data_IF_185679775656
#
_entry.id   IF_185679775656
#
_cell.length_a   1.000
_cell.length_b   1.000
_cell.length_c   1.000
_cell.angle_alpha   90.00
_cell.angle_beta   90.00
_cell.angle_gamma   90.00
#
_symmetry.space_group_name_H-M   'P 1'
#
loop_
_entity.id
_entity.type
_entity.pdbx_description
1 polymer ?
#
# COMPACT_ATOMS: atom_id res chain seq x y z
N UNK A 1 15.27 -5.17 29.92
CA UNK A 1 14.88 -4.24 30.60
C UNK A 1 12.58 -4.11 30.25
N UNK A 2 12.06 -4.35 31.22
CA UNK A 2 10.71 -3.69 30.87
C UNK A 2 10.33 -2.67 31.13
N UNK A 3 9.38 -2.20 30.14
CA UNK A 3 8.34 -0.79 30.81
C UNK A 3 7.37 -1.07 31.49
N UNK A 4 7.10 0.00 32.35
CA UNK A 4 5.82 0.37 32.94
C UNK A 4 4.17 0.24 32.22
N UNK A 5 3.56 -0.91 32.20
CA UNK A 5 2.55 -0.55 31.11
C UNK A 5 1.28 -0.12 32.27
N UNK A 6 0.02 0.97 31.94
CA UNK A 6 -0.65 1.26 32.79
C UNK A 6 -1.83 1.30 31.50
N UNK A 7 -3.65 1.17 31.97
CA UNK A 7 -4.64 1.46 31.33
C UNK A 7 -4.50 3.36 30.96
N UNK A 8 -4.18 3.60 32.09
CA UNK A 8 -4.12 5.56 31.30
C UNK A 8 -2.98 5.93 29.70
N UNK A 9 -2.00 5.03 29.75
CA UNK A 9 -1.27 4.80 28.68
C UNK A 9 -2.06 4.91 27.21
N UNK A 10 -2.85 4.69 27.43
CA UNK A 10 -3.71 4.03 26.07
C UNK A 10 -5.33 5.07 26.35
N UNK A 11 -5.26 6.25 26.81
CA UNK A 11 -6.12 7.33 27.13
C UNK A 11 -6.59 7.70 25.52
N UNK A 12 -5.41 7.98 24.79
CA UNK A 12 -5.37 8.39 23.43
C UNK A 12 -5.79 7.88 22.50
N UNK A 13 -5.94 6.97 22.71
CA UNK A 13 -6.03 5.80 21.33
C UNK A 13 -6.95 5.58 20.95
N UNK A 14 -7.49 5.46 19.16
CA UNK A 14 -8.49 5.28 19.10
C UNK A 14 -9.51 4.15 19.61
N UNK A 15 -10.79 3.97 19.32
CA UNK A 15 -11.97 2.92 20.20
C UNK A 15 -11.08 0.99 20.14
N UNK A 16 -11.25 0.63 19.21
CA UNK A 16 -10.42 -0.58 18.89
C UNK A 16 -9.14 -1.25 18.92
N UNK A 17 -8.32 -0.33 18.68
CA UNK A 17 -6.55 0.38 19.25
C UNK A 17 -6.45 0.22 21.02
N UNK A 18 -7.53 0.79 21.42
CA UNK A 18 -7.14 0.84 22.86
C UNK A 18 -7.96 -0.65 23.25
N UNK A 19 -8.97 -0.84 22.65
CA UNK A 19 -9.48 -2.29 23.15
C UNK A 19 -8.48 -3.68 22.78
N UNK A 20 -7.86 -3.08 21.69
CA UNK A 20 -6.60 -4.16 21.38
C UNK A 20 -5.29 -3.89 22.52
N UNK A 21 -4.78 -2.87 23.23
CA UNK A 21 -4.15 -2.59 24.07
C UNK A 21 -4.21 -3.15 25.39
N UNK A 22 -5.68 -2.92 25.90
CA UNK A 22 -5.55 -2.91 26.75
C UNK A 22 -5.98 -4.13 27.63
N UNK A 23 -6.73 -5.20 26.20
CA UNK A 23 -7.33 -6.46 26.38
C UNK A 23 -5.44 -7.20 26.47
N UNK A 24 -4.60 -7.03 26.01
CA UNK A 24 -2.67 -7.63 26.00
C UNK A 24 -2.32 -6.93 27.03
N UNK A 25 -2.73 -6.20 28.15
CA UNK A 25 -1.68 -5.26 29.03
C UNK A 25 -0.58 -6.25 29.61
N UNK A 26 -1.54 -7.82 30.40
CA UNK A 26 -0.52 -8.22 30.84
C UNK A 26 0.77 -9.13 30.29
N UNK A 27 0.57 -9.16 28.71
CA UNK A 27 1.49 -9.35 27.48
C UNK A 27 2.53 -8.22 27.66
N UNK A 28 2.17 -7.50 27.48
CA UNK A 28 2.76 -5.69 26.97
C UNK A 28 3.64 -5.75 28.34
N UNK A 29 3.34 -5.95 29.50
CA UNK A 29 4.33 -5.70 30.65
C UNK A 29 4.90 -6.51 30.40
N UNK A 30 5.24 -7.50 30.02
CA UNK A 30 6.58 -8.38 29.79
C UNK A 30 7.52 -8.60 28.73
N UNK A 31 7.25 -7.75 27.85
CA UNK A 31 7.68 -7.23 26.25
C UNK A 31 9.31 -6.41 26.54
N UNK A 32 10.05 -6.47 26.24
CA UNK A 32 11.53 -5.61 26.25
C UNK A 32 11.00 -4.28 25.94
N UNK A 33 11.67 -3.52 26.10
CA UNK A 33 11.49 -1.59 26.32
C UNK A 33 11.80 -1.70 24.70
N UNK A 34 13.02 -2.26 23.79
CA UNK A 34 13.01 -2.00 22.88
C UNK A 34 12.08 -2.44 21.82
N UNK A 35 11.04 -3.16 22.39
CA UNK A 35 10.05 -3.78 21.41
C UNK A 35 9.23 -3.28 21.50
N UNK A 36 8.47 -2.98 22.62
CA UNK A 36 7.09 -2.89 23.09
C UNK A 36 6.40 -1.55 22.14
N UNK A 37 6.87 -0.54 22.23
CA UNK A 37 6.50 0.99 21.52
C UNK A 37 6.66 0.46 19.95
N UNK A 38 7.18 -0.34 19.37
CA UNK A 38 7.13 -0.71 17.90
C UNK A 38 5.80 -1.89 17.58
N UNK A 39 5.49 -2.54 18.60
CA UNK A 39 4.26 -3.01 18.61
C UNK A 39 2.88 -2.29 18.82
N UNK A 40 3.20 -1.28 19.91
CA UNK A 40 2.23 0.03 20.01
C UNK A 40 2.36 0.60 19.00
N UNK A 41 2.85 0.86 17.91
CA UNK A 41 3.28 1.97 16.76
C UNK A 41 2.14 1.19 16.10
N UNK A 42 1.89 -0.09 16.04
CA UNK A 42 1.17 -1.02 14.93
C UNK A 42 -0.17 -1.02 15.53
N UNK A 43 -0.32 -1.22 16.90
CA UNK A 43 -1.86 -1.09 17.65
C UNK A 43 -2.39 0.30 17.32
N UNK A 44 -1.76 1.48 18.00
CA UNK A 44 -2.22 2.63 17.61
C UNK A 44 -2.64 3.23 16.32
N UNK A 45 -2.68 2.59 15.70
CA UNK A 45 -2.98 2.64 14.26
C UNK A 45 -4.16 1.74 13.72
N UNK A 46 -4.76 0.68 14.79
CA UNK A 46 -5.30 -0.40 14.17
C UNK A 46 -6.84 0.01 13.84
N UNK A 47 -7.70 1.12 14.46
CA UNK A 47 -8.98 1.72 13.55
C UNK A 47 -9.00 1.98 12.36
N UNK A 48 -7.50 2.30 11.67
CA UNK A 48 -7.31 2.45 10.01
C UNK A 48 -6.65 1.53 9.63
N UNK A 49 -6.18 0.10 10.05
CA UNK A 49 -5.48 -0.50 9.24
C UNK A 49 -6.56 -1.21 8.39
N UNK A 50 -6.16 -1.98 7.82
CA UNK A 50 -7.14 -2.44 6.44
C UNK A 50 -6.97 -4.04 7.07
N UNK A 51 -7.82 -4.99 6.53
CA UNK A 51 -8.44 -6.16 7.32
C UNK A 51 -7.11 -7.01 7.57
N UNK A 52 -6.31 -7.49 6.51
CA UNK A 52 -5.48 -7.77 6.27
C UNK A 52 -3.83 -7.18 7.58
N UNK A 53 -3.47 -6.08 7.90
CA UNK A 53 -2.96 -5.36 8.75
C UNK A 53 -2.90 -6.21 10.00
N UNK A 54 -4.63 -5.79 10.45
CA UNK A 54 -5.32 -6.04 11.68
C UNK A 54 -4.96 -7.40 11.86
N UNK A 55 -5.25 -8.64 11.12
CA UNK A 55 -5.05 -9.86 11.37
C UNK A 55 -3.42 -10.02 11.44
N UNK A 56 -2.68 -9.63 10.80
CA UNK A 56 -1.32 -9.84 11.01
C UNK A 56 -1.04 -9.20 12.43
N UNK A 57 -1.33 -8.16 12.86
CA UNK A 57 -1.34 -7.70 14.76
C UNK A 57 -1.85 -8.66 15.39
N UNK A 58 -2.67 -9.31 15.21
CA UNK A 58 -3.24 -10.12 15.71
C UNK A 58 -2.94 -11.68 16.33
N UNK A 59 -1.91 -11.79 14.76
CA UNK A 59 -1.35 -13.02 14.45
C UNK A 59 -0.15 -12.68 15.40
N UNK A 60 0.53 -11.36 15.62
CA UNK A 60 1.84 -11.75 16.20
C UNK A 60 1.26 -11.38 18.10
N UNK A 61 -0.20 -10.56 18.34
CA UNK A 61 -0.43 -11.32 19.85
C UNK A 61 -0.76 -12.17 20.06
N UNK A 62 -1.41 -13.02 19.40
CA UNK A 62 -1.62 -14.38 19.98
C UNK A 62 -0.70 -15.11 19.90
N UNK A 63 0.95 -15.44 18.80
CA UNK A 63 1.58 -15.69 18.81
C UNK A 63 2.44 -15.81 20.64
N UNK A 64 2.68 -14.24 20.62
CA UNK A 64 3.59 -13.76 21.80
C UNK A 64 2.64 -14.19 23.08
N UNK A 65 1.06 -14.46 23.07
CA UNK A 65 0.69 -15.07 24.29
C UNK A 65 1.04 -16.49 24.73
N UNK A 66 0.88 -17.26 23.05
CA UNK A 66 0.87 -18.57 23.13
C UNK A 66 2.07 -19.14 23.64
N UNK A 67 3.19 -18.62 23.83
CA UNK A 67 4.56 -18.35 24.20
C UNK A 67 4.82 -18.82 25.91
N UNK A 68 5.39 -19.91 26.06
CA UNK A 68 5.63 -19.95 27.61
C UNK A 68 6.67 -18.83 28.16
N UNK A 69 6.45 -17.76 29.11
CA UNK A 69 7.48 -17.38 29.40
C UNK A 69 8.89 -16.99 29.42
N UNK A 70 9.60 -18.11 29.51
CA UNK A 70 11.01 -18.95 29.37
C UNK A 70 11.33 -18.85 27.60
N UNK A 71 10.54 -19.14 27.03
CA UNK A 71 10.57 -19.17 25.12
C UNK A 71 10.29 -18.42 24.61
N UNK A 72 9.36 -17.18 25.81
CA UNK A 72 9.19 -16.19 24.47
C UNK A 72 10.19 -14.68 25.22
N UNK A 73 11.34 -14.85 26.37
CA UNK A 73 11.85 -14.11 26.81
C UNK A 73 13.15 -15.12 25.67
N UNK A 74 13.66 -15.93 25.43
CA UNK A 74 14.46 -16.21 24.95
C UNK A 74 14.27 -15.92 23.14
N UNK A 75 12.99 -16.11 22.64
CA UNK A 75 12.73 -15.42 22.05
C UNK A 75 13.19 -13.88 21.41
N UNK A 76 12.78 -12.92 22.53
CA UNK A 76 13.19 -11.73 22.74
C UNK A 76 14.31 -11.34 22.94
N UNK A 77 14.93 -12.24 23.22
CA UNK A 77 16.51 -11.83 24.07
C UNK A 77 17.43 -10.97 23.47
N UNK A 78 17.03 -10.93 22.21
CA UNK A 78 18.00 -9.57 21.01
C UNK A 78 17.61 -8.20 21.05
N UNK A 79 16.08 -8.03 21.80
CA UNK A 79 15.88 -7.02 21.79
C UNK A 79 16.09 -6.55 23.51
N UNK A 80 15.87 -7.59 24.68
CA UNK A 80 16.78 -7.29 25.82
C UNK A 80 18.31 -6.75 26.23
N UNK A 81 19.36 -7.00 25.27
CA UNK A 81 20.53 -6.78 24.88
C UNK A 81 20.74 -5.70 24.49
N UNK A 82 20.04 -5.05 24.06
CA UNK A 82 19.65 -3.55 23.18
C UNK A 82 20.45 -2.08 24.37
N UNK A 83 21.33 -1.78 24.17
CA UNK A 83 21.24 -0.75 25.67
C UNK A 83 20.85 0.54 25.13
N UNK A 84 19.84 0.80 25.63
CA UNK A 84 19.05 2.10 25.64
C UNK A 84 18.88 3.05 26.42
N UNK A 85 19.36 4.21 26.09
CA UNK A 85 19.69 5.43 27.33
C UNK A 85 18.44 5.72 28.46
N UNK A 86 18.36 6.34 29.25
CA UNK A 86 17.53 6.30 30.40
C UNK A 86 16.19 7.58 29.82
N UNK A 87 16.69 8.41 28.77
CA UNK A 87 15.87 9.79 28.23
C UNK A 87 15.00 8.51 27.64
N UNK A 88 15.19 8.16 26.53
CA UNK A 88 14.25 7.03 25.49
C UNK A 88 13.19 6.51 26.43
N UNK A 89 13.47 5.75 27.59
CA UNK A 89 12.66 5.26 28.69
C UNK A 89 11.50 5.74 29.47
N UNK A 90 12.43 7.02 29.81
CA UNK A 90 11.49 7.93 30.23
C UNK A 90 10.37 8.71 29.43
N UNK A 91 10.61 8.61 27.98
CA UNK A 91 9.59 9.45 26.86
C UNK A 91 8.60 8.63 27.43
N UNK A 92 7.52 9.02 26.34
CA UNK A 92 5.90 9.19 26.22
C UNK A 92 5.78 8.06 25.24
N UNK A 93 6.37 6.90 25.35
CA UNK A 93 6.58 5.80 24.44
C UNK A 93 5.08 4.68 23.95
N UNK A 94 4.31 5.34 25.12
CA UNK A 94 3.08 4.29 24.78
C UNK A 94 2.06 5.84 24.18
N UNK A 95 1.91 6.83 24.21
CA UNK A 95 1.43 7.84 24.12
C UNK A 95 1.72 8.15 22.29
N UNK A 96 3.03 8.41 22.50
CA UNK A 96 3.74 8.62 21.12
C UNK A 96 4.86 7.72 20.71
N UNK A 97 4.47 6.27 20.63
CA UNK A 97 5.29 5.19 19.99
C UNK A 97 6.30 5.30 18.47
N UNK A 98 5.11 6.15 17.51
CA UNK A 98 6.39 7.13 16.45
C UNK A 98 7.19 7.49 16.90
N UNK A 99 7.35 8.93 17.47
CA UNK A 99 8.47 9.27 18.08
C UNK A 99 9.58 8.56 18.60
N UNK A 100 9.05 7.37 19.42
CA UNK A 100 9.89 6.37 20.09
C UNK A 100 10.58 5.54 19.34
N UNK A 101 10.26 5.42 18.50
CA UNK A 101 10.65 4.07 16.95
C UNK A 101 11.94 5.07 16.43
N UNK A 102 11.27 6.33 16.53
CA UNK A 102 12.56 7.35 15.34
C UNK A 102 13.57 7.74 16.27
N UNK A 103 13.56 8.15 17.44
CA UNK A 103 14.29 8.65 18.85
C UNK A 103 15.39 6.76 18.77
N UNK A 104 14.76 5.80 18.59
CA UNK A 104 15.36 4.78 18.98
C UNK A 104 15.93 4.05 17.35
N UNK A 105 15.88 4.28 16.91
CA UNK A 105 16.69 4.13 15.25
C UNK A 105 17.79 5.12 15.33
N UNK A 106 17.40 6.19 15.58
CA UNK A 106 18.78 7.19 16.04
C UNK A 106 19.64 6.70 16.34
N UNK A 107 19.40 6.70 17.56
CA UNK A 107 20.37 5.60 18.94
C UNK A 107 20.67 4.60 18.56
N UNK A 108 20.13 3.69 17.86
CA UNK A 108 21.28 2.52 17.51
C UNK A 108 21.53 2.50 16.28
N UNK A 109 21.60 3.59 15.47
CA UNK A 109 22.86 4.11 14.53
C UNK A 109 23.80 4.38 15.25
N UNK A 110 23.63 5.57 16.17
CA UNK A 110 24.92 6.28 16.69
C UNK A 110 25.57 5.10 17.35
N UNK A 111 25.29 4.35 18.00
CA UNK A 111 26.08 3.33 18.92
C UNK A 111 26.20 1.98 18.47
N UNK A 112 26.18 1.36 17.25
CA UNK A 112 26.47 0.95 16.36
C UNK A 112 25.45 -0.34 16.94
N UNK A 113 24.49 -0.25 17.09
CA UNK A 113 23.29 -1.37 17.49
C UNK A 113 22.20 -1.54 16.66
N UNK A 114 21.94 -1.31 15.37
CA UNK A 114 21.17 -1.16 14.17
C UNK A 114 21.14 -2.30 13.65
N UNK A 115 22.65 -3.60 13.58
CA UNK A 115 22.77 -4.98 13.74
C UNK A 115 22.00 -6.07 13.99
N UNK A 116 22.43 -6.05 15.28
CA UNK A 116 21.95 -6.43 16.22
C UNK A 116 20.10 -6.24 16.38
N UNK A 117 19.97 -5.47 15.92
CA UNK A 117 18.09 -4.99 16.31
C UNK A 117 17.78 -5.63 15.24
N UNK A 118 17.82 -5.65 13.70
CA UNK A 118 17.69 -6.07 12.45
C UNK A 118 17.83 -7.51 12.50
N UNK A 119 18.82 -7.98 13.13
CA UNK A 119 18.98 -10.04 13.81
C UNK A 119 18.03 -10.08 14.66
N UNK A 120 17.42 -9.45 15.81
CA UNK A 120 16.62 -9.32 16.66
C UNK A 120 15.42 -9.98 15.92
N UNK A 121 14.91 -8.55 15.20
CA UNK A 121 13.52 -8.41 14.42
C UNK A 121 13.71 -9.58 13.14
N UNK A 122 14.74 -10.36 12.29
CA UNK A 122 14.49 -10.79 11.83
C UNK A 122 14.17 -12.34 12.21
N UNK A 123 14.88 -12.18 13.30
CA UNK A 123 14.43 -13.91 13.94
C UNK A 123 12.96 -13.71 14.67
N UNK A 124 12.43 -12.93 15.53
CA UNK A 124 11.31 -13.24 15.67
C UNK A 124 10.69 -13.34 14.77
N UNK A 125 10.27 -12.74 13.23
CA UNK A 125 9.58 -12.54 12.28
C UNK A 125 9.72 -13.54 11.85
N UNK A 126 10.78 -15.20 11.34
CA UNK A 126 10.74 -16.02 11.23
C UNK A 126 9.85 -16.91 12.47
N UNK A 127 10.25 -16.76 13.02
CA UNK A 127 9.36 -17.25 14.37
C UNK A 127 7.61 -16.62 14.20
N UNK A 128 7.20 -15.92 13.62
CA UNK A 128 6.27 -15.72 13.82
C UNK A 128 5.30 -16.26 12.68
N UNK A 129 6.11 -16.00 11.46
CA UNK A 129 5.63 -16.73 10.04
C UNK A 129 5.82 -18.28 10.37
N UNK A 130 6.51 -18.91 11.08
CA UNK A 130 7.13 -20.06 10.93
C UNK A 130 5.73 -20.97 11.86
N UNK A 131 5.14 -20.33 12.85
CA UNK A 131 4.33 -20.94 13.93
C UNK A 131 2.80 -20.79 13.56
N UNK A 132 2.98 -19.55 12.96
CA UNK A 132 1.34 -19.08 12.08
C UNK A 132 1.47 -19.09 10.33
N UNK A 133 1.74 -19.74 9.60
CA UNK A 133 1.79 -19.73 8.17
C UNK A 133 0.65 -19.05 7.91
N UNK A 134 0.70 -18.00 6.60
CA UNK A 134 -0.01 -16.97 6.22
C UNK A 134 -0.84 -18.16 5.33
N UNK A 135 -2.54 -17.56 5.39
CA UNK A 135 -3.51 -18.62 4.88
C UNK A 135 -3.32 -18.27 3.58
N UNK A 136 -3.58 -19.44 2.64
CA UNK A 136 -3.86 -19.11 1.26
C UNK A 136 -4.96 -18.38 0.85
N UNK A 137 -4.99 -17.28 0.26
CA UNK A 137 -6.06 -16.37 -0.37
C UNK A 137 -7.44 -17.30 -0.55
N UNK A 138 -8.67 -16.45 -0.09
CA UNK A 138 -10.03 -17.94 -0.79
C UNK A 138 -10.05 -18.07 -2.40
N UNK A 139 -9.36 -17.21 -3.52
CA UNK A 139 -9.41 -17.55 -4.61
C UNK A 139 -7.99 -17.23 -5.33
N UNK A 140 -7.34 -17.49 -6.50
CA UNK A 140 -6.49 -17.39 -6.81
C UNK A 140 -6.18 -15.49 -7.57
N UNK A 141 -5.47 -14.81 -7.04
CA UNK A 141 -4.99 -13.57 -6.79
C UNK A 141 -4.88 -12.90 -8.29
N UNK A 142 -6.01 -11.74 -8.80
CA UNK A 142 -5.80 -11.09 -10.38
C UNK A 142 -5.75 -9.60 -9.96
N UNK A 143 -4.45 -9.36 -10.64
CA UNK A 143 -3.98 -8.54 -10.83
C UNK A 143 -4.22 -7.95 -12.57
N UNK A 144 -5.26 -6.24 -12.98
CA UNK A 144 -5.07 -6.07 -14.28
C UNK A 144 -4.72 -4.51 -14.28
N UNK A 145 -3.86 -4.35 -15.28
CA UNK A 145 -3.56 -3.14 -15.81
C UNK A 145 -3.63 -2.62 -17.10
N UNK A 146 -4.37 -1.45 -17.12
CA UNK A 146 -4.74 -1.05 -18.23
C UNK A 146 -3.52 0.47 -18.51
N UNK A 147 -2.91 0.65 -19.27
CA UNK A 147 -2.41 1.29 -19.74
C UNK A 147 -2.07 1.94 -21.53
N UNK A 148 -1.77 3.30 -21.17
CA UNK A 148 -1.79 3.95 -22.76
C UNK A 148 -3.04 4.65 -23.17
N UNK A 149 -3.75 5.20 -22.48
CA UNK A 149 -4.87 6.17 -22.34
C UNK A 149 -4.55 6.98 -22.90
N UNK A 150 -5.43 7.35 -23.81
CA UNK A 150 -4.70 9.03 -25.11
C UNK A 150 -3.49 8.78 -25.88
N UNK A 151 -3.25 7.69 -25.95
CA UNK A 151 -1.84 7.49 -26.81
C UNK A 151 -2.19 6.86 -28.46
N UNK A 152 -2.39 7.77 -29.27
CA UNK A 152 -2.54 7.17 -30.22
C UNK A 152 -1.44 6.57 -31.19
N UNK A 153 -0.01 6.29 -31.26
CA UNK A 153 0.86 5.97 -31.85
C UNK A 153 1.65 5.66 -30.82
N UNK A 154 2.42 4.02 -30.57
CA UNK A 154 3.71 3.56 -30.01
C UNK A 154 4.70 3.07 -30.43
N UNK A 155 5.81 4.05 -30.37
CA UNK A 155 7.43 3.33 -31.02
C UNK A 155 8.20 2.45 -29.88
N UNK A 156 7.80 2.96 -28.63
CA UNK A 156 7.96 2.00 -27.17
C UNK A 156 7.77 0.38 -27.27
N UNK A 157 9.23 -0.54 -26.85
CA UNK A 157 8.14 -2.03 -26.81
C UNK A 157 7.78 -2.19 -25.72
N UNK A 158 6.42 -2.32 -25.63
CA UNK A 158 5.68 -2.70 -23.85
C UNK A 158 6.05 -4.30 -23.93
N UNK A 159 6.16 -4.55 -22.79
CA UNK A 159 5.56 -5.56 -21.64
C UNK A 159 7.31 -6.15 -21.38
N UNK A 160 8.25 -5.62 -22.17
CA UNK A 160 9.45 -5.73 -21.67
C UNK A 160 10.18 -7.11 -20.79
N UNK A 161 10.06 -6.21 -19.17
CA UNK A 161 10.51 -7.00 -18.48
C UNK A 161 9.27 -7.85 -17.96
N UNK A 162 7.83 -8.20 -18.21
CA UNK A 162 6.52 -9.00 -18.75
C UNK A 162 6.86 -10.53 -19.26
N UNK A 163 8.12 -10.26 -20.54
CA UNK A 163 7.67 -11.22 -21.40
C UNK A 163 8.20 -12.88 -20.54
N UNK A 164 9.73 -12.65 -20.20
CA UNK A 164 9.74 -14.00 -19.44
C UNK A 164 8.77 -14.64 -18.80
N UNK A 165 7.45 -13.83 -18.05
CA UNK A 165 6.88 -14.64 -16.86
C UNK A 165 5.19 -14.63 -17.53
N UNK A 166 5.14 -14.55 -18.95
CA UNK A 166 3.91 -15.09 -20.08
C UNK A 166 4.15 -15.32 -21.33
N UNK A 167 2.68 -14.79 -21.44
CA UNK A 167 1.94 -14.88 -23.22
C UNK A 167 1.91 -13.19 -23.82
N UNK A 168 2.32 -13.09 -25.00
CA UNK A 168 2.26 -11.61 -25.74
C UNK A 168 1.24 -12.10 -26.45
N UNK A 169 -0.15 -11.03 -26.53
CA UNK A 169 -1.08 -11.06 -27.84
C UNK A 169 -1.37 -9.85 -28.42
N UNK A 170 -0.81 -9.99 -29.64
CA UNK A 170 -1.09 -8.95 -30.36
C UNK A 170 -2.03 -8.78 -31.76
N UNK A 171 -3.19 -9.61 -31.54
CA UNK A 171 -3.99 -9.31 -32.00
C UNK A 171 -5.49 -9.63 -31.52
N UNK A 172 -5.63 -8.90 -30.59
CA UNK A 172 -6.71 -8.82 -29.18
C UNK A 172 -7.50 -7.66 -30.04
N UNK A 173 -9.24 -8.06 -29.58
CA UNK A 173 -10.37 -7.41 -29.88
C UNK A 173 -10.12 -5.81 -29.21
N UNK A 174 -10.02 -4.53 -28.68
CA UNK A 174 -10.18 -3.86 -27.75
C UNK A 174 -11.56 -3.33 -27.47
N UNK A 175 -12.67 -3.96 -28.21
CA UNK A 175 -14.03 -3.18 -28.35
C UNK A 175 -14.47 -3.64 -27.01
N UNK A 176 -15.13 -2.73 -26.27
CA UNK A 176 -15.80 -2.98 -24.82
C UNK A 176 -14.46 -3.31 -23.96
N UNK A 177 -13.16 -3.36 -24.05
CA UNK A 177 -12.25 -3.84 -23.14
C UNK A 177 -12.61 -3.36 -21.85
N UNK A 178 -12.51 -2.26 -21.42
CA UNK A 178 -12.26 -1.58 -20.25
C UNK A 178 -13.76 -1.74 -19.51
N UNK A 179 -15.15 -1.70 -20.30
CA UNK A 179 -16.32 -2.54 -19.70
C UNK A 179 -16.18 -4.09 -19.51
N UNK A 180 -15.50 -4.31 -20.25
CA UNK A 180 -15.51 -5.80 -20.07
C UNK A 180 -14.44 -6.05 -18.63
N UNK A 181 -13.27 -5.74 -18.45
CA UNK A 181 -12.27 -5.58 -17.26
C UNK A 181 -13.07 -5.44 -15.91
N UNK A 182 -14.31 -4.34 -15.98
CA UNK A 182 -14.62 -3.54 -15.02
C UNK A 182 -16.03 -4.61 -14.00
N UNK A 183 -16.26 -5.41 -15.67
CA UNK A 183 -17.65 -6.48 -14.92
C UNK A 183 -16.75 -7.31 -14.16
N UNK A 184 -16.08 -7.82 -14.96
CA UNK A 184 -15.33 -9.04 -14.63
C UNK A 184 -14.92 -9.08 -12.85
N UNK A 185 -14.55 -7.70 -12.82
CA UNK A 185 -13.75 -7.76 -11.30
C UNK A 185 -14.96 -7.36 -10.25
N UNK A 186 -16.34 -6.52 -10.75
CA UNK A 186 -17.83 -6.97 -10.25
C UNK A 186 -18.06 -9.01 -10.08
N UNK A 187 -17.89 -8.83 -11.25
CA UNK A 187 -18.16 -10.47 -10.88
C UNK A 187 -17.69 -11.02 -10.03
N UNK A 188 -16.56 -11.04 -9.66
CA UNK A 188 -15.25 -11.47 -8.75
C UNK A 188 -15.55 -10.75 -7.34
N UNK A 189 -16.08 -9.71 -6.94
CA UNK A 189 -16.37 -9.27 -6.17
C UNK A 189 -18.11 -9.65 -5.45
N UNK A 190 -19.29 -9.32 -6.33
CA UNK A 190 -19.95 -11.03 -5.82
C UNK A 190 -19.67 -11.98 -5.72
N UNK A 191 -18.87 -13.23 -6.41
CA UNK A 191 -18.62 -14.05 -6.14
C UNK A 191 -17.50 -14.42 -4.74
N UNK A 192 -17.08 -13.44 -4.61
CA UNK A 192 -16.23 -13.61 -3.30
C UNK A 192 -15.92 -12.15 -2.15
N UNK A 193 -17.20 -11.65 -1.63
CA UNK A 193 -17.45 -10.88 -1.13
C UNK A 193 -16.53 -10.30 0.58
N UNK A 194 -15.78 -10.21 0.29
CA UNK A 194 -15.07 -9.65 1.63
C UNK A 194 -14.70 -7.89 1.35
N UNK A 195 -14.66 -7.03 2.55
CA UNK A 195 -14.04 -5.73 2.64
C UNK A 195 -12.62 -5.69 1.84
N UNK A 196 -12.87 -4.76 0.98
CA UNK A 196 -11.11 -4.44 0.49
C UNK A 196 -10.79 -5.71 -0.24
N UNK A 197 -10.91 -6.47 -0.50
CA UNK A 197 -10.75 -7.81 -1.59
C UNK A 197 -10.39 -7.46 -2.94
N UNK A 198 -11.34 -6.79 -3.17
CA UNK A 198 -11.60 -5.89 -4.59
C UNK A 198 -11.02 -4.05 -4.60
N UNK A 199 -10.50 -4.19 -5.51
CA UNK A 199 -9.98 -2.82 -6.05
C UNK A 199 -9.87 -1.95 -7.46
N UNK A 200 -10.92 -1.20 -7.62
CA UNK A 200 -10.70 -0.30 -9.07
C UNK A 200 -9.51 1.16 -8.47
N UNK A 201 -8.23 1.20 -8.81
CA UNK A 201 -7.27 2.13 -9.10
C UNK A 201 -7.29 3.28 -10.35
N UNK A 202 -7.72 4.20 -10.44
CA UNK A 202 -7.67 5.11 -11.45
C UNK A 202 -6.39 5.96 -11.45
N UNK A 203 -5.51 6.62 -12.68
CA UNK A 203 -4.87 7.67 -12.78
C UNK A 203 -5.42 9.17 -13.00
N UNK A 204 -6.96 9.13 -13.21
CA UNK A 204 -7.60 10.17 -14.22
C UNK A 204 -8.95 9.82 -13.48
N UNK A 205 -9.83 10.74 -14.38
CA UNK A 205 -11.63 10.12 -14.27
C UNK A 205 -11.40 9.10 -13.95
N UNK A 206 -12.34 8.00 -13.20
CA UNK A 206 -12.63 6.53 -12.96
C UNK A 206 -14.09 6.59 -13.71
N UNK A 207 -14.12 5.07 -13.97
CA UNK A 207 -15.51 5.02 -14.54
C UNK A 207 -16.07 4.71 -13.70
N UNK A 208 -17.99 5.13 -13.75
CA UNK A 208 -18.87 4.93 -12.22
C UNK A 208 -18.94 3.00 -11.78
N UNK A 209 -18.46 2.81 -11.01
CA UNK A 209 -18.57 1.17 -10.62
C UNK A 209 -19.30 1.42 -9.31
N UNK A 210 -19.75 0.15 -8.90
CA UNK A 210 -21.18 0.93 -7.91
C UNK A 210 -21.57 -0.07 -7.04
N UNK A 211 -20.18 -1.50 -6.65
CA UNK A 211 -20.49 -2.47 -5.90
C UNK A 211 -20.18 -2.05 -4.56
N UNK A 212 -21.01 -2.79 -3.58
CA UNK A 212 -20.45 -2.73 -1.96
C UNK A 212 -19.39 -3.57 -1.55
N UNK A 213 -18.53 -4.40 -2.45
CA UNK A 213 -17.50 -5.25 -1.98
C UNK A 213 -16.16 -4.65 -2.69
N UNK A 214 -16.60 -3.45 -3.55
CA UNK A 214 -15.54 -3.02 -5.26
C UNK A 214 -15.02 -1.39 -4.19
N UNK A 215 -14.12 -1.67 -3.59
CA UNK A 215 -13.45 -0.23 -3.10
C UNK A 215 -12.69 0.09 -4.36
N UNK A 216 -12.61 1.66 -4.89
CA UNK A 216 -12.17 2.77 -5.43
C UNK A 216 -11.90 3.71 -4.99
N UNK A 217 -10.22 4.21 -5.53
CA UNK A 217 -10.17 5.40 -5.92
C UNK A 217 -9.22 5.79 -6.45
N UNK A 218 -9.62 7.33 -7.41
CA UNK A 218 -8.99 7.57 -8.50
C UNK A 218 -8.45 9.32 -7.86
N UNK A 219 -7.28 9.59 -9.22
CA UNK A 219 -6.43 10.79 -8.94
C UNK A 219 -7.11 11.80 -9.22
N UNK A 220 -8.09 11.95 -10.02
CA UNK A 220 -9.15 12.96 -10.13
C UNK A 220 -10.39 12.84 -9.12
N UNK A 221 -10.56 11.70 -8.64
CA UNK A 221 -11.72 11.82 -7.09
C UNK A 221 -10.86 12.07 -5.66
N UNK A 222 -9.67 12.57 -5.95
CA UNK A 222 -8.96 13.12 -4.63
C UNK A 222 -8.74 14.32 -5.03
N UNK A 223 -8.34 14.83 -6.18
CA UNK A 223 -8.05 16.68 -6.96
C UNK A 223 -8.65 17.66 -5.54
N UNK A 224 -9.60 17.56 -5.05
CA UNK A 224 -9.17 18.88 -3.78
C UNK A 224 -8.56 18.46 -3.20
N UNK A 225 -8.60 17.16 -2.25
CA UNK A 225 -7.28 16.76 -1.08
C UNK A 225 -6.18 17.09 -1.75
N UNK A 226 -5.64 16.54 -3.13
CA UNK A 226 -4.66 16.73 -3.44
C UNK A 226 -4.38 18.64 -3.61
N UNK A 227 -5.45 19.09 -3.85
CA UNK A 227 -4.87 20.86 -3.76
C UNK A 227 -4.74 21.36 -2.30
N UNK A 228 -5.62 20.83 -1.93
CA UNK A 228 -5.16 21.54 -0.36
C UNK A 228 -4.34 21.19 0.28
N UNK A 229 -3.75 19.71 0.12
CA UNK A 229 -2.41 19.42 0.58
C UNK A 229 -1.53 20.62 -0.16
N UNK A 230 -1.76 20.47 -1.17
CA UNK A 230 -0.13 21.33 -1.98
C UNK A 230 -0.25 22.67 -1.50
N UNK A 231 -1.64 23.75 -1.30
CA UNK A 231 -1.48 24.69 -0.46
C UNK A 231 -0.96 24.70 0.67
N UNK A 232 -1.48 23.83 1.64
CA UNK A 232 -1.03 23.66 2.80
C UNK A 232 0.77 23.48 2.89
N UNK A 233 1.31 22.68 2.23
CA UNK A 233 2.81 22.48 1.42
C UNK A 233 3.75 23.86 1.28
N UNK A 234 2.88 24.61 0.34
CA UNK A 234 3.66 26.00 -0.04
C UNK A 234 3.43 27.13 1.20
N UNK A 235 2.31 26.80 1.80
CA UNK A 235 2.01 28.13 2.91
C UNK A 235 3.06 27.04 3.84
N UNK A 236 3.41 25.96 4.07
CA UNK A 236 4.70 25.69 5.30
C UNK A 236 5.81 26.33 4.60
N UNK A 237 6.36 25.95 3.90
CA UNK A 237 7.81 26.57 2.79
C UNK A 237 7.72 27.95 3.28
N UNK A 238 6.67 28.99 2.47
CA UNK A 238 6.46 30.49 2.75
C UNK A 238 6.41 30.91 4.13
N UNK A 239 5.89 30.11 5.56
CA UNK A 239 5.88 31.04 6.30
C UNK A 239 7.50 30.60 7.48
N UNK A 240 8.78 29.73 6.82
CA UNK A 240 9.91 29.55 6.61
C UNK A 240 10.63 28.09 7.22
N UNK A 241 9.26 26.66 7.68
CA UNK A 241 9.70 25.61 7.66
C UNK A 241 11.08 25.33 7.06
N UNK A 242 12.14 25.46 7.34
CA UNK A 242 13.68 25.63 6.16
C UNK A 242 14.22 24.51 6.19
N UNK A 243 13.54 23.32 6.86
CA UNK A 243 14.32 21.67 5.92
C UNK A 243 13.45 21.01 5.27
N UNK A 244 13.82 20.22 4.91
CA UNK A 244 13.04 19.05 4.48
C UNK A 244 12.47 17.82 5.31
N UNK A 245 13.59 17.97 6.78
CA UNK A 245 12.80 16.98 7.83
C UNK A 245 11.47 17.27 7.96
N UNK A 246 11.61 19.05 8.36
CA UNK A 246 10.34 19.48 9.26
C UNK A 246 9.17 19.22 8.48
N UNK A 247 9.45 19.54 6.99
CA UNK A 247 8.27 19.16 5.99
C UNK A 247 7.43 17.73 5.79
N UNK A 248 8.95 16.63 6.04
CA UNK A 248 8.58 15.39 6.33
C UNK A 248 7.66 14.94 7.54
N UNK A 249 8.28 15.63 9.06
CA UNK A 249 7.31 15.24 9.97
C UNK A 249 5.89 15.78 10.15
N UNK A 250 5.99 17.30 9.32
CA UNK A 250 4.70 18.05 9.31
C UNK A 250 3.75 16.69 8.20
N UNK A 251 4.24 16.36 7.27
CA UNK A 251 3.74 15.55 6.34
C UNK A 251 3.23 14.06 7.39
N UNK A 252 4.23 13.41 7.70
CA UNK A 252 3.55 12.47 8.55
C UNK A 252 2.79 12.36 9.58
N UNK A 253 2.00 13.53 9.83
CA UNK A 253 1.51 13.97 11.62
C UNK A 253 -0.23 14.33 10.90
N UNK A 254 0.15 14.35 9.37
CA UNK A 254 -1.35 15.22 8.83
C UNK A 254 -2.55 13.97 8.89
N UNK A 255 -3.38 14.72 9.71
CA UNK A 255 -4.93 14.11 9.64
C UNK A 255 -5.81 14.00 8.35
N UNK A 256 -6.54 12.95 7.97
CA UNK A 256 -7.38 13.43 6.74
C UNK A 256 -8.41 14.69 7.00
N UNK A 257 -9.12 14.80 7.88
CA UNK A 257 -9.96 15.84 8.22
C UNK A 257 -9.09 17.53 7.61
N UNK A 258 -7.58 17.62 8.04
CA UNK A 258 -6.75 18.29 7.50
C UNK A 258 -6.27 19.11 6.18
N UNK A 259 -7.52 18.28 5.38
CA UNK A 259 -7.29 18.36 3.73
C UNK A 259 -8.51 17.90 2.96
N UNK A 260 -9.60 18.13 4.35
CA UNK A 260 -11.20 17.81 3.45
C UNK A 260 -11.55 16.86 3.54
N UNK A 261 -10.92 15.53 3.89
CA UNK A 261 -11.98 14.30 4.18
C UNK A 261 -12.73 14.57 5.33
N UNK A 262 -13.99 13.57 4.95
CA UNK A 262 -14.84 14.12 5.71
C UNK A 262 -15.46 12.41 6.38
N UNK A 263 -15.08 12.13 7.80
CA UNK A 263 -15.08 11.08 8.24
C UNK A 263 -16.63 10.43 7.87
N UNK A 264 -16.26 9.20 7.36
CA UNK A 264 -17.62 8.51 6.56
C UNK A 264 -17.60 7.03 7.40
N UNK A 265 -17.93 6.68 8.53
CA UNK A 265 -18.32 5.21 8.97
C UNK A 265 -16.72 4.47 9.26
N UNK A 266 -16.74 3.25 9.74
CA UNK A 266 -15.17 2.64 9.94
C UNK A 266 -14.64 2.75 8.50
N UNK A 267 -15.31 1.91 7.51
CA UNK A 267 -14.37 2.02 5.73
C UNK A 267 -13.92 2.85 5.42
N UNK A 268 -14.99 4.24 5.71
CA UNK A 268 -14.14 5.90 5.37
C UNK A 268 -13.17 6.35 5.81
N UNK A 269 -12.66 5.89 6.73
CA UNK A 269 -11.80 6.22 7.92
C UNK A 269 -10.53 5.22 7.42
N UNK A 270 -11.33 4.55 7.25
CA UNK A 270 -9.57 3.63 6.50
C UNK A 270 -9.48 4.13 5.31
N UNK A 271 -10.17 4.15 4.71
CA UNK A 271 -9.89 4.90 3.34
C UNK A 271 -9.16 6.22 3.02
N UNK A 272 -10.03 7.08 4.17
CA UNK A 272 -9.45 8.01 3.69
C UNK A 272 -7.86 8.41 4.73
N UNK A 273 -7.47 7.83 5.15
CA UNK A 273 -6.28 7.60 5.99
C UNK A 273 -5.41 7.06 5.19
N UNK A 274 -5.87 5.80 4.17
CA UNK A 274 -5.10 5.40 3.16
C UNK A 274 -4.73 6.49 1.98
N UNK A 275 -5.89 7.51 1.94
CA UNK A 275 -5.47 8.36 0.65
C UNK A 275 -4.74 9.44 1.03
N UNK A 276 -4.76 10.09 2.26
CA UNK A 276 -3.97 10.67 3.26
C UNK A 276 -2.52 9.66 3.39
N UNK A 277 -2.18 9.05 3.27
CA UNK A 277 -0.80 8.65 3.97
C UNK A 277 -0.58 8.55 2.02
N UNK A 278 -1.07 7.91 1.11
CA UNK A 278 -0.68 7.96 -0.03
C UNK A 278 -0.59 9.18 -0.69
N UNK A 279 -0.78 10.31 -0.65
CA UNK A 279 -0.24 11.53 -0.62
C UNK A 279 0.48 12.15 -0.02
N UNK A 280 1.09 11.72 1.40
CA UNK A 280 1.72 12.50 1.59
C UNK A 280 2.90 11.93 2.26
N UNK A 281 3.24 10.13 2.12
CA UNK A 281 4.14 9.55 1.93
C UNK A 281 5.01 8.96 0.12
N UNK A 282 4.05 9.10 -0.40
CA UNK A 282 4.37 8.57 -1.94
C UNK A 282 4.75 9.86 -2.74
N UNK A 283 5.61 9.35 -3.71
CA UNK A 283 6.51 10.70 -3.83
C UNK A 283 6.18 10.83 -5.35
N UNK A 284 5.68 12.20 -5.25
CA UNK A 284 5.11 12.55 -6.87
C UNK A 284 3.30 12.36 -6.87
N UNK A 285 2.70 11.49 -5.71
CA UNK A 285 1.72 11.52 -5.66
C UNK A 285 0.53 12.69 -5.90
N UNK A 286 1.06 13.44 -5.37
CA UNK A 286 0.19 14.35 -5.39
C UNK A 286 0.11 15.42 -6.71
N UNK A 287 1.20 14.98 -7.74
CA UNK A 287 1.27 15.82 -8.66
C UNK A 287 1.17 14.67 -9.99
N UNK A 288 1.60 13.65 -10.04
CA UNK A 288 1.64 12.98 -11.00
C UNK A 288 0.54 11.42 -10.98
N UNK A 289 -0.27 10.78 -12.03
CA UNK A 289 -1.37 10.10 -11.84
C UNK A 289 -1.06 8.91 -11.84
N UNK A 290 0.56 8.95 -12.77
CA UNK A 290 1.18 7.43 -13.10
C UNK A 290 2.16 7.17 -11.95
N UNK A 291 2.38 7.82 -11.37
CA UNK A 291 2.64 7.47 -9.96
C UNK A 291 2.25 7.51 -8.69
N UNK A 292 0.89 8.48 -8.76
CA UNK A 292 -0.11 7.76 -8.04
C UNK A 292 -0.63 6.46 -7.88
N UNK A 293 -0.58 6.07 -9.13
CA UNK A 293 -1.91 4.65 -9.34
C UNK A 293 0.05 3.23 -9.35
N UNK A 294 0.48 3.86 -9.86
CA UNK A 294 2.09 2.61 -9.02
C UNK A 294 2.14 2.87 -7.45
N UNK A 295 1.94 3.73 -7.03
CA UNK A 295 2.20 3.96 -5.57
C UNK A 295 0.84 3.17 -4.69
N UNK A 296 -0.53 3.21 -5.26
CA UNK A 296 -1.52 2.34 -4.50
C UNK A 296 -1.70 1.50 -5.14
N UNK A 297 -1.07 1.01 -6.02
CA UNK A 297 -1.06 -0.57 -6.22
C UNK A 297 -0.39 -0.69 -5.22
N UNK A 298 0.87 -0.73 -5.16
CA UNK A 298 1.96 -1.28 -4.36
C UNK A 298 1.61 -1.21 -2.46
N UNK A 299 0.64 -0.12 -2.33
CA UNK A 299 0.53 -0.15 -0.84
C UNK A 299 -1.28 -1.49 -0.43
N UNK A 300 -1.27 -0.73 -1.63
CA UNK A 300 -2.59 -1.75 -1.86
C UNK A 300 -2.26 -3.54 -1.49
N UNK A 301 -1.34 -4.10 -2.29
CA UNK A 301 -0.76 -4.95 -2.65
C UNK A 301 -0.12 -5.31 -0.71
N UNK A 302 0.73 -4.54 -0.47
CA UNK A 302 1.24 -4.83 1.02
C UNK A 302 0.16 -4.74 2.02
N UNK A 303 -0.63 -3.83 2.07
CA UNK A 303 -1.71 -3.32 3.33
C UNK A 303 -2.70 -4.05 3.10
N UNK A 304 -3.63 -3.89 1.98
CA UNK A 304 -5.35 -4.44 1.82
C UNK A 304 -4.89 -6.00 1.38
N UNK A 305 -3.68 -6.62 0.89
CA UNK A 305 -3.81 -7.76 -0.17
C UNK A 305 -4.64 -8.10 -0.83
N UNK A 306 -5.38 -7.61 -1.88
CA UNK A 306 -6.31 -7.56 -2.15
C UNK A 306 -6.69 -8.93 -2.77
N UNK A 307 -7.87 -9.62 -3.50
CA UNK A 307 -8.08 -11.03 -4.11
C UNK A 307 -7.92 -10.45 -5.72
N UNK A 308 -8.66 -8.91 -5.70
CA UNK A 308 -8.55 -8.35 -6.95
C UNK A 308 -8.73 -7.24 -7.47
N UNK A 309 -7.53 -6.95 -7.92
CA UNK A 309 -7.03 -5.14 -8.62
C UNK A 309 -7.24 -4.60 -9.98
N UNK A 310 -7.92 -3.95 -10.05
CA UNK A 310 -7.70 -2.69 -11.48
C UNK A 310 -7.18 -1.81 -11.52
N UNK A 311 -5.89 -1.93 -11.93
CA UNK A 311 -5.10 0.10 -12.16
C UNK A 311 -5.39 0.35 -13.67
N UNK A 312 -6.28 1.47 -13.61
CA UNK A 312 -5.84 2.19 -14.99
C UNK A 312 -5.36 3.20 -14.64
N UNK A 313 -3.67 3.50 -15.66
CA UNK A 313 -2.93 4.69 -15.84
C UNK A 313 -3.51 5.94 -16.60
N UNK A 314 -4.09 6.42 -16.36
CA UNK A 314 -4.38 7.88 -17.44
C UNK A 314 -3.14 8.88 -17.56
N UNK A 315 -2.72 9.60 -18.32
CA UNK A 315 -1.93 10.64 -18.98
C UNK A 315 -1.08 11.09 -17.50
N UNK A 316 -0.13 11.65 -17.28
CA UNK A 316 0.61 12.45 -16.49
C UNK A 316 0.85 13.87 -17.34
N UNK A 317 0.84 14.44 -16.45
CA UNK A 317 1.08 15.99 -16.81
C UNK A 317 2.59 16.06 -17.04
N UNK A 318 3.15 16.82 -18.32
CA UNK A 318 4.63 17.31 -18.53
C UNK A 318 5.22 17.83 -17.16
N UNK A 319 6.49 17.46 -16.69
CA UNK A 319 7.42 18.57 -15.73
C UNK A 319 7.27 20.01 -16.30
N UNK A 320 7.07 20.38 -14.79
CA UNK A 320 7.20 21.71 -14.87
C UNK A 320 7.86 22.46 -14.14
N UNK A 321 8.75 23.20 -13.39
CA UNK A 321 9.14 23.70 -12.18
C UNK A 321 8.83 23.79 -11.33
N UNK A 322 9.15 23.40 -10.22
CA UNK A 322 8.67 22.68 -8.76
C UNK A 322 7.76 24.12 -8.29
N UNK A 323 7.79 24.88 -7.85
CA UNK A 323 7.39 26.29 -8.10
C UNK A 323 5.73 26.26 -8.29
N UNK A 324 5.82 26.04 -9.72
CA UNK A 324 4.38 25.73 -10.43
C UNK A 324 3.83 24.36 -10.06
N UNK A 325 4.53 23.37 -10.22
CA UNK A 325 3.77 22.18 -9.16
C UNK A 325 3.37 22.46 -8.12
N UNK A 326 3.91 23.55 -6.84
CA UNK A 326 3.54 22.99 -5.83
C UNK A 326 2.46 24.27 -5.31
N UNK A 327 2.39 25.39 -6.66
CA UNK A 327 1.19 26.04 -6.70
C UNK A 327 0.18 26.06 -6.61
N UNK A 328 -0.30 24.09 -7.63
CA UNK A 328 -1.50 23.67 -7.76
C UNK A 328 -2.01 24.71 -8.82
N UNK A 329 -1.75 25.40 -9.62
CA UNK A 329 -1.97 25.95 -10.72
C UNK A 329 -2.69 24.75 -11.47
N UNK A 330 -3.97 24.63 -11.71
CA UNK A 330 -3.93 23.74 -13.66
C UNK A 330 -4.34 23.96 -14.60
N UNK A 331 -4.27 25.82 -14.70
CA UNK A 331 -4.14 26.20 -15.87
C UNK A 331 -3.62 25.94 -17.05
N UNK A 332 -3.70 25.22 -18.03
CA UNK A 332 -3.04 24.82 -19.43
C UNK A 332 -2.07 24.03 -18.81
N UNK A 333 -2.81 23.20 -18.28
CA UNK A 333 -1.53 21.15 -18.04
C UNK A 333 -1.55 20.41 -19.25
N UNK A 334 -0.40 20.68 -19.55
CA UNK A 334 -0.33 20.05 -20.92
C UNK A 334 0.37 18.29 -20.53
N UNK A 335 -0.86 17.77 -21.28
CA UNK A 335 -0.41 15.68 -21.00
C UNK A 335 0.82 15.32 -21.56
N UNK A 336 1.28 14.43 -21.19
CA UNK A 336 2.52 13.92 -22.32
C UNK A 336 1.93 12.18 -21.99
N UNK A 337 1.32 11.77 -22.71
CA UNK A 337 0.54 10.07 -22.85
C UNK A 337 1.72 9.27 -23.05
N UNK A 338 2.54 9.74 -24.30
CA UNK A 338 4.10 8.48 -24.01
C UNK A 338 5.06 9.00 -23.53
N UNK A 339 5.02 9.64 -22.83
CA UNK A 339 5.92 9.58 -21.74
C UNK A 339 5.16 8.38 -19.92
N UNK A 340 3.99 8.94 -19.93
CA UNK A 340 2.73 8.47 -18.98
C UNK A 340 2.77 6.67 -19.31
N UNK A 341 2.94 5.99 -21.06
CA UNK A 341 3.13 4.90 -21.01
C UNK A 341 4.16 3.74 -20.93
N UNK A 342 5.20 4.72 -21.17
CA UNK A 342 6.87 4.23 -20.46
C UNK A 342 6.20 3.95 -18.81
N UNK A 343 6.30 5.07 -17.98
CA UNK A 343 5.80 5.08 -16.88
C UNK A 343 4.92 4.24 -16.07
N UNK A 344 3.51 3.82 -17.13
CA UNK A 344 2.59 3.04 -16.76
C UNK A 344 3.07 1.35 -17.05
N UNK A 345 4.13 1.00 -18.08
CA UNK A 345 4.33 -0.36 -18.39
C UNK A 345 5.88 -0.97 -17.79
N UNK A 346 6.34 0.13 -16.94
CA UNK A 346 7.47 -0.08 -15.86
C UNK A 346 6.26 -0.06 -14.59
N UNK A 347 5.18 0.31 -14.24
CA UNK A 347 4.39 0.53 -13.08
C UNK A 347 3.92 -0.56 -13.18
N UNK A 348 2.92 -1.08 -14.39
CA UNK A 348 2.14 -2.37 -14.24
C UNK A 348 3.56 -3.59 -13.77
N UNK A 349 4.69 -3.34 -14.20
CA UNK A 349 5.66 -4.37 -13.82
C UNK A 349 5.45 -4.57 -12.45
N UNK A 350 5.95 -3.35 -11.88
CA UNK A 350 5.96 -3.65 -10.57
C UNK A 350 4.67 -3.82 -9.58
N UNK A 351 3.76 -3.43 -9.98
CA UNK A 351 2.27 -3.81 -9.82
C UNK A 351 2.35 -5.65 -9.84
N UNK A 352 2.93 -6.23 -10.82
CA UNK A 352 2.63 -7.49 -11.21
C UNK A 352 4.00 -8.06 -10.10
N UNK A 353 5.12 -7.35 -9.83
CA UNK A 353 6.55 -8.03 -8.59
C UNK A 353 5.55 -7.61 -7.03
N UNK A 354 4.30 -6.90 -6.92
CA UNK A 354 4.18 -6.83 -5.72
C UNK A 354 2.89 -7.51 -5.25
N UNK A 355 1.87 -8.43 -6.33
CA UNK A 355 1.40 -9.43 -6.24
C UNK A 355 2.12 -10.77 -6.53
N UNK A 356 3.27 -10.77 -6.82
CA UNK A 356 4.01 -11.95 -6.22
C UNK A 356 5.45 -12.07 -5.19
N UNK A 357 4.94 -11.27 -4.36
CA UNK A 357 5.20 -11.28 -2.88
C UNK A 357 4.02 -11.55 -1.57
N UNK A 358 2.94 -11.90 -2.28
CA UNK A 358 2.00 -12.69 -1.90
C UNK A 358 1.72 -13.89 -1.24
N UNK A 359 1.61 -14.29 -0.41
CA UNK A 359 0.62 -16.46 -0.36
C UNK A 359 -0.20 -16.03 -1.47
N UNK A 360 -0.15 -17.59 -2.09
CA UNK A 360 -0.60 -17.98 -3.55
C UNK A 360 -0.44 -17.54 -4.45
N UNK A 361 0.80 -16.83 -4.76
CA UNK A 361 1.21 -16.06 -6.39
C UNK A 361 1.59 -17.13 -7.21
N UNK A 362 2.03 -18.44 -6.68
CA UNK A 362 2.00 -19.58 -7.46
C UNK A 362 0.57 -20.15 -8.66
N UNK A 363 -0.61 -19.58 -7.86
CA UNK A 363 -1.79 -19.37 -8.99
C UNK A 363 -2.26 -18.48 -8.99
N UNK A 364 -1.64 -17.23 -8.65
CA UNK A 364 -1.84 -15.60 -9.20
C UNK A 364 -1.63 -15.83 -10.90
N UNK A 365 -3.03 -14.78 -11.22
CA UNK A 365 -2.65 -14.26 -12.75
C UNK A 365 -2.67 -12.68 -12.86
N UNK A 366 -2.17 -11.92 -13.75
CA UNK A 366 -1.73 -10.72 -13.95
C UNK A 366 -1.91 -10.46 -15.46
N UNK A 367 -3.12 -9.90 -15.74
CA UNK A 367 -3.19 -9.14 -17.59
C UNK A 367 -2.85 -7.78 -17.46
N UNK A 368 -2.42 -7.46 -18.49
CA UNK A 368 -2.15 -5.74 -18.85
C UNK A 368 -2.45 -5.56 -19.98
N UNK A 369 -3.04 -4.34 -20.03
CA UNK A 369 -3.50 -4.37 -22.28
C UNK A 369 -3.07 -3.13 -22.13
N UNK A 370 -2.85 -2.65 -23.50
CA UNK A 370 -2.89 -1.38 -24.12
C UNK A 370 -4.27 -1.06 -24.75
N UNK A 371 -4.92 0.17 -23.73
CA UNK A 371 -5.96 0.73 -23.65
C UNK A 371 -6.17 1.10 -25.07
N UNK A 372 -7.37 0.50 -25.46
CA UNK A 372 -7.78 0.84 -26.76
C UNK A 372 -7.32 0.01 -28.18
N UNK A 373 -5.57 -0.46 -27.93
CA UNK A 373 -5.08 -1.19 -28.70
C UNK A 373 -5.05 -3.04 -28.74
N UNK A 374 -4.78 -2.86 -30.12
CA UNK A 374 -4.55 -5.03 -30.15
C UNK A 374 -3.57 -6.01 -29.45
N UNK A 375 -3.17 -5.35 -28.03
CA UNK A 375 -2.16 -5.83 -27.93
C UNK A 375 -2.56 -5.99 -26.48
N UNK A 376 -2.04 -6.91 -25.41
CA UNK A 376 -2.31 -7.45 -24.29
C UNK A 376 -0.81 -8.42 -23.54
N UNK A 377 -0.87 -8.86 -22.54
CA UNK A 377 0.01 -9.87 -22.02
C UNK A 377 -0.52 -10.46 -21.08
N UNK A 378 -0.43 -11.67 -20.57
CA UNK A 378 -1.06 -12.28 -19.34
C UNK A 378 -0.04 -13.40 -18.70
N UNK A 379 0.15 -13.23 -17.91
CA UNK A 379 0.90 -14.36 -16.55
C UNK A 379 -0.75 -15.19 -16.38
N UNK A 380 -0.41 -16.46 -16.40
CA UNK A 380 -1.34 -17.05 -15.57
C UNK A 380 -0.90 -18.46 -15.68
N UNK A 381 -1.30 -19.22 -14.93
CA UNK A 381 -0.51 -21.06 -14.50
C UNK A 381 -1.10 -21.50 -15.92
N UNK A 382 -1.71 -21.27 -16.48
CA UNK A 382 -2.35 -21.85 -17.60
C UNK A 382 -1.64 -21.70 -19.07
N UNK A 383 -0.74 -20.58 -18.68
CA UNK A 383 -0.47 -20.11 -20.22
C UNK A 383 1.03 -20.59 -20.08
N UNK A 384 1.67 -20.36 -21.54
CA UNK A 384 3.09 -20.69 -21.76
C UNK A 384 3.67 -19.05 -21.60
N UNK A 385 4.78 -19.12 -21.13
CA UNK A 385 6.09 -18.30 -20.61
C UNK A 385 6.54 -18.15 -21.71
N UNK A 386 7.36 -17.12 -21.90
CA UNK A 386 8.29 -16.27 -23.27
C UNK A 386 7.64 -16.82 -24.56
N UNK A 387 6.50 -16.85 -24.56
CA UNK A 387 5.36 -16.66 -25.97
C UNK A 387 5.13 -15.38 -26.73
N UNK A 388 4.47 -15.86 -27.50
CA UNK A 388 3.67 -14.85 -28.62
C UNK A 388 2.70 -15.46 -29.48
N UNK A 389 1.47 -15.32 -29.04
CA UNK A 389 0.31 -15.51 -29.72
C UNK A 389 -0.38 -14.41 -30.66
N UNK A 390 -0.31 -14.55 -32.20
CA UNK A 390 -1.41 -13.74 -33.27
C UNK A 390 -3.03 -14.23 -33.54
N UNK A 391 -3.38 -15.31 -32.45
CA UNK A 391 -4.65 -15.48 -32.85
C UNK A 391 -5.41 -14.33 -32.12
N UNK A 392 -6.94 -14.34 -33.34
CA UNK A 392 -7.57 -13.06 -32.86
C UNK A 392 -8.65 -13.50 -31.45
N UNK A 393 -8.51 -12.92 -30.74
CA UNK A 393 -9.11 -13.18 -29.58
C UNK A 393 -9.45 -12.02 -28.56
N UNK A 394 -10.69 -11.66 -27.97
CA UNK A 394 -11.08 -10.88 -27.22
C UNK A 394 -11.05 -10.60 -25.68
N UNK A 395 -11.62 -9.44 -25.16
CA UNK A 395 -10.84 -9.35 -23.74
C UNK A 395 -11.46 -10.50 -22.57
N UNK A 396 -13.05 -11.03 -23.48
CA UNK A 396 -13.40 -12.00 -22.31
C UNK A 396 -12.33 -12.97 -22.79
N UNK A 397 -12.15 -13.68 -23.77
CA UNK A 397 -11.38 -14.98 -23.84
C UNK A 397 -10.19 -14.68 -22.66
N UNK A 398 -9.03 -13.53 -22.92
CA UNK A 398 -8.52 -13.25 -21.88
C UNK A 398 -8.48 -13.38 -20.35
N UNK A 399 -9.75 -13.19 -20.10
CA UNK A 399 -9.67 -12.88 -18.86
C UNK A 399 -9.99 -14.73 -18.50
N UNK A 400 -11.29 -15.59 -18.99
CA UNK A 400 -10.98 -16.92 -19.61
C UNK A 400 -9.84 -17.73 -19.02
N UNK A 401 -8.67 -16.82 -19.45
CA UNK A 401 -7.42 -17.35 -19.25
C UNK A 401 -6.79 -17.72 -17.83
N UNK A 402 -7.21 -16.40 -16.79
CA UNK A 402 -6.78 -15.73 -15.34
C UNK A 402 -7.58 -16.75 -14.45
N UNK A 403 -8.54 -17.13 -15.00
CA UNK A 403 -9.82 -18.00 -14.02
C UNK A 403 -9.03 -19.13 -13.56
#
# INVERSE_FOLDING_TARGET
MLLPVQENHFRDYPPEARRVATGHMELLRKLPAAFTPLLLQQIQAYDWRFPAERRDIDRQLRFLKSLAEAERRRLLTGFEQLKLPPRLLDAKWASTPVEFSEQLSHHLWTTGQIDAFHEASETYLKAVFAALPEQPPAAPRLGIAVIGKGVERNTYSLFRKLRPHGTRFTSVNPADGLKTLLAHVEARATAHPAPFDHWYVDGGQAEPVSHPNLASISYHGLEQHRLALLRKTNSAIQSGIAGPKELLSLLHGLQPEEIGFAAKGRDGAILNHFATSLLTSGSGTQIFSTSFVQWATRELWRRAQPLTMLARFAPRQRLRPMNELLSGDERNVEMDAPGALIDADLGAYYMWLGQQRLSGAEQSSFLIWFEDHAEAFVVAPALARNTESNARVDMRWLLAQTS
#
